data_IF_249129980400
#
_entry.id   IF_249129980400
#
_cell.length_a   1.000
_cell.length_b   1.000
_cell.length_c   1.000
_cell.angle_alpha   90.00
_cell.angle_beta   90.00
_cell.angle_gamma   90.00
#
_symmetry.space_group_name_H-M   'P 1'
#
loop_
_entity.id
_entity.type
_entity.pdbx_description
1 polymer ?
#
# COMPACT_ATOMS: atom_id res chain seq x y z
N UNK A 1 55.38 -45.05 -40.44
CA UNK A 1 55.51 -43.70 -40.33
C UNK A 1 54.76 -42.81 -39.40
N UNK A 2 54.95 -42.43 -38.24
CA UNK A 2 53.34 -42.48 -37.53
C UNK A 2 53.24 -40.73 -37.38
N UNK A 3 52.20 -40.23 -38.15
CA UNK A 3 51.84 -39.03 -37.85
C UNK A 3 50.69 -38.82 -37.21
N UNK A 4 51.24 -37.76 -35.42
CA UNK A 4 50.27 -37.57 -34.28
C UNK A 4 49.64 -35.98 -35.08
N UNK A 5 48.47 -36.19 -35.55
CA UNK A 5 47.23 -34.66 -35.72
C UNK A 5 46.83 -34.34 -34.64
N UNK A 6 47.55 -33.37 -34.00
CA UNK A 6 47.25 -32.40 -32.75
C UNK A 6 45.95 -31.79 -32.83
N UNK A 7 45.07 -32.35 -31.48
CA UNK A 7 43.27 -31.72 -31.75
C UNK A 7 43.84 -30.15 -30.91
N UNK A 8 43.80 -29.21 -31.79
CA UNK A 8 43.73 -27.28 -31.20
C UNK A 8 42.21 -27.75 -30.06
N UNK A 9 42.23 -27.22 -28.97
CA UNK A 9 41.43 -26.97 -27.94
C UNK A 9 40.92 -25.69 -28.36
N UNK A 10 39.48 -26.56 -28.63
CA UNK A 10 38.06 -25.59 -28.52
C UNK A 10 37.67 -24.85 -27.48
N UNK A 11 37.74 -23.80 -27.81
CA UNK A 11 37.45 -22.03 -26.98
C UNK A 11 36.23 -22.33 -26.11
N UNK A 12 35.91 -22.75 -25.09
CA UNK A 12 34.70 -22.35 -24.88
C UNK A 12 34.39 -21.24 -24.53
N UNK A 13 33.63 -20.34 -25.31
CA UNK A 13 33.07 -18.86 -24.96
C UNK A 13 31.88 -18.97 -23.96
N UNK A 14 32.30 -18.45 -22.62
CA UNK A 14 31.83 -18.28 -21.41
C UNK A 14 30.25 -17.59 -21.66
N UNK A 15 29.23 -17.89 -21.05
CA UNK A 15 27.89 -17.17 -21.49
C UNK A 15 28.00 -15.94 -21.18
N UNK A 16 27.77 -14.84 -22.10
CA UNK A 16 27.71 -13.07 -21.51
C UNK A 16 26.54 -12.42 -21.11
N UNK A 17 26.29 -12.35 -19.81
CA UNK A 17 25.29 -11.98 -19.54
C UNK A 17 25.07 -10.27 -20.05
N UNK A 18 24.16 -10.90 -20.68
CA UNK A 18 23.71 -9.30 -21.14
C UNK A 18 23.33 -8.60 -19.77
N UNK A 19 23.60 -7.28 -19.83
CA UNK A 19 23.54 -6.29 -18.46
C UNK A 19 21.84 -5.77 -19.25
N UNK A 20 20.93 -6.15 -18.29
CA UNK A 20 19.63 -5.82 -18.28
C UNK A 20 19.17 -4.67 -17.79
N UNK A 21 19.26 -3.48 -18.44
CA UNK A 21 19.64 -2.45 -18.28
C UNK A 21 18.61 -1.68 -19.72
N UNK A 22 17.48 -2.53 -19.40
CA UNK A 22 16.19 -1.70 -20.43
C UNK A 22 15.76 -0.93 -19.37
N UNK A 23 15.96 0.34 -19.15
CA UNK A 23 15.17 1.01 -18.04
C UNK A 23 13.44 0.97 -18.82
N UNK A 24 12.64 -0.10 -18.45
CA UNK A 24 11.62 -0.24 -18.95
C UNK A 24 10.99 1.13 -18.79
N UNK A 25 10.70 1.85 -19.91
CA UNK A 25 9.84 3.24 -19.87
C UNK A 25 8.45 2.48 -19.28
N UNK A 26 7.77 2.71 -17.97
CA UNK A 26 6.47 2.37 -17.43
C UNK A 26 5.97 3.05 -18.27
N UNK A 27 4.71 2.27 -19.52
CA UNK A 27 3.78 2.25 -19.82
C UNK A 27 2.66 2.69 -18.70
N UNK A 28 2.54 4.29 -19.01
CA UNK A 28 2.12 4.59 -17.61
C UNK A 28 0.51 4.36 -17.81
N UNK A 29 0.25 3.22 -17.05
CA UNK A 29 -1.37 2.45 -17.03
C UNK A 29 -2.16 3.17 -16.74
N UNK A 30 -3.03 3.66 -17.63
CA UNK A 30 -4.44 4.68 -17.25
C UNK A 30 -5.06 3.95 -16.39
N UNK A 31 -4.89 3.87 -15.16
CA UNK A 31 -5.76 3.30 -13.93
C UNK A 31 -7.05 4.54 -13.76
N UNK A 32 -6.75 5.67 -14.31
CA UNK A 32 -7.77 6.15 -14.33
C UNK A 32 -9.28 6.17 -14.83
N UNK A 33 -8.63 5.43 -16.28
CA UNK A 33 -9.98 4.77 -16.48
C UNK A 33 -10.75 3.43 -15.76
N UNK A 34 -10.42 3.21 -14.84
CA UNK A 34 -10.48 1.94 -13.88
C UNK A 34 -11.26 2.64 -12.60
N UNK A 35 -11.02 4.29 -12.43
CA UNK A 35 -11.67 5.44 -11.44
C UNK A 35 -13.57 4.71 -11.77
N UNK A 36 -13.90 4.24 -10.12
CA UNK A 36 -15.41 4.53 -9.95
C UNK A 36 -15.90 5.79 -9.81
N UNK A 37 -17.60 6.13 -9.55
CA UNK A 37 -18.14 7.44 -9.37
C UNK A 37 -17.31 8.09 -8.37
N UNK A 38 -17.29 9.35 -8.66
CA UNK A 38 -16.62 9.96 -7.43
C UNK A 38 -17.62 9.88 -5.75
N UNK A 39 -18.11 9.51 -5.87
CA UNK A 39 -18.97 9.43 -4.85
C UNK A 39 -18.42 7.98 -3.68
N UNK A 40 -18.63 7.11 -4.95
CA UNK A 40 -18.06 5.90 -4.18
C UNK A 40 -16.60 5.97 -3.75
N UNK A 41 -15.89 6.72 -4.84
CA UNK A 41 -14.15 6.86 -4.62
C UNK A 41 -14.34 7.59 -2.96
N UNK A 42 -14.60 8.70 -2.78
CA UNK A 42 -14.68 9.25 -1.69
C UNK A 42 -15.21 8.66 -0.61
N UNK A 43 -16.08 7.79 -0.61
CA UNK A 43 -16.94 6.77 0.62
C UNK A 43 -16.22 6.30 1.02
N UNK A 44 -15.45 5.65 -0.01
CA UNK A 44 -14.42 4.24 0.58
C UNK A 44 -13.16 4.73 0.95
N UNK A 45 -12.56 5.68 -0.04
CA UNK A 45 -11.36 6.62 0.83
C UNK A 45 -11.32 7.52 1.70
N UNK A 46 -12.16 7.74 2.40
CA UNK A 46 -13.06 8.48 3.63
C UNK A 46 -12.94 7.28 5.30
N UNK A 47 -13.69 6.40 4.97
CA UNK A 47 -13.68 5.03 5.51
C UNK A 47 -12.17 4.28 5.72
N UNK A 48 -11.47 4.05 4.90
CA UNK A 48 -9.98 3.63 4.78
C UNK A 48 -9.28 3.93 5.81
N UNK A 49 -9.49 6.20 5.51
CA UNK A 49 -8.46 6.90 6.25
C UNK A 49 -8.76 7.21 8.04
N UNK A 50 -10.43 6.95 8.28
CA UNK A 50 -11.10 6.85 9.50
C UNK A 50 -10.70 5.31 10.09
N UNK A 51 -10.41 4.52 9.39
CA UNK A 51 -9.89 2.98 10.06
C UNK A 51 -8.63 2.91 10.51
N UNK A 52 -7.71 3.71 8.98
CA UNK A 52 -6.08 3.96 9.73
C UNK A 52 -5.86 4.66 10.72
N UNK A 53 -6.62 5.75 10.82
CA UNK A 53 -6.92 6.66 12.53
C UNK A 53 -7.47 6.03 13.72
N UNK A 54 -8.10 5.18 13.32
CA UNK A 54 -8.98 3.71 14.60
C UNK A 54 -7.18 2.78 15.02
N UNK A 55 -6.78 2.15 14.16
CA UNK A 55 -5.98 1.65 13.84
C UNK A 55 -4.40 2.53 14.78
N UNK A 56 -4.33 3.73 14.77
CA UNK A 56 -2.86 4.08 15.05
C UNK A 56 -3.54 4.70 16.39
N UNK A 57 -4.98 4.95 16.56
CA UNK A 57 -5.69 5.68 18.06
C UNK A 57 -5.12 4.18 19.01
N UNK A 58 -5.75 3.21 18.63
CA UNK A 58 -4.98 1.97 19.51
C UNK A 58 -3.60 1.83 19.98
N UNK A 59 -3.32 1.95 18.52
CA UNK A 59 -1.43 1.82 18.74
C UNK A 59 -1.05 3.11 19.92
N UNK A 60 -1.53 4.26 20.06
CA UNK A 60 -1.45 4.92 20.47
C UNK A 60 -1.38 4.76 22.11
N UNK A 61 -3.15 3.91 22.71
CA UNK A 61 -3.12 3.68 23.54
C UNK A 61 -2.95 2.47 24.23
N UNK A 62 -1.64 1.80 23.72
CA UNK A 62 -1.22 0.91 24.07
C UNK A 62 0.26 0.57 24.05
N UNK A 63 0.61 1.98 23.77
CA UNK A 63 2.09 2.13 23.41
C UNK A 63 3.21 2.04 24.55
N UNK A 64 4.21 1.74 24.40
CA UNK A 64 5.25 0.97 25.67
C UNK A 64 5.60 2.48 26.66
N UNK A 65 5.92 3.27 25.61
CA UNK A 65 6.01 4.71 26.60
C UNK A 65 5.50 6.17 25.62
N UNK A 66 6.00 6.91 26.57
CA UNK A 66 5.49 9.08 26.20
C UNK A 66 6.15 9.17 24.59
N UNK A 67 7.41 8.73 24.42
CA UNK A 67 7.57 8.70 23.00
C UNK A 67 7.23 8.29 21.68
N UNK A 68 7.11 7.03 21.81
CA UNK A 68 5.93 6.11 20.97
C UNK A 68 4.85 7.05 20.95
N UNK A 69 3.72 6.93 21.91
CA UNK A 69 2.76 7.50 22.17
C UNK A 69 2.90 9.13 21.46
N UNK A 70 3.99 9.93 21.48
CA UNK A 70 3.89 11.38 20.90
C UNK A 70 3.52 11.08 19.55
N UNK A 71 4.75 11.01 18.71
CA UNK A 71 4.98 9.92 17.46
C UNK A 71 3.54 9.35 16.80
N UNK A 72 3.40 8.28 17.45
CA UNK A 72 2.05 7.82 17.03
C UNK A 72 0.96 8.98 16.90
N UNK A 73 0.52 9.50 18.02
CA UNK A 73 -0.52 10.59 18.26
C UNK A 73 -0.79 11.58 16.52
N UNK A 74 0.76 11.96 16.60
CA UNK A 74 0.62 13.01 15.19
C UNK A 74 0.41 12.10 14.20
N UNK A 75 0.86 10.88 13.81
CA UNK A 75 0.14 10.44 12.65
C UNK A 75 -1.14 9.86 12.96
N UNK A 76 -1.93 9.28 13.78
CA UNK A 76 -3.16 9.56 13.81
C UNK A 76 -3.59 10.41 13.60
N UNK A 77 -3.47 12.09 14.38
CA UNK A 77 -4.03 12.88 13.83
C UNK A 77 -4.09 13.34 12.17
N UNK A 78 -3.02 12.91 11.72
CA UNK A 78 -2.56 12.97 10.25
C UNK A 78 -3.61 12.48 8.92
N UNK A 79 -3.75 11.14 9.68
CA UNK A 79 -4.90 10.33 9.09
C UNK A 79 -6.40 10.70 9.34
N UNK A 80 -6.41 11.45 10.61
CA UNK A 80 -8.43 12.16 10.57
C UNK A 80 -8.19 13.22 10.07
N UNK A 81 -6.97 13.76 9.98
CA UNK A 81 -7.41 14.91 8.74
C UNK A 81 -7.83 14.73 7.24
N UNK A 82 -6.65 14.03 7.11
CA UNK A 82 -7.40 13.42 5.79
C UNK A 82 -8.49 12.39 5.30
N UNK A 83 -9.06 12.15 6.48
CA UNK A 83 -10.54 11.57 6.67
C UNK A 83 -11.58 12.67 6.51
N UNK A 84 -11.24 14.44 7.44
CA UNK A 84 -11.93 15.27 7.65
C UNK A 84 -12.17 16.19 6.57
N UNK A 85 -10.94 15.87 5.36
CA UNK A 85 -10.77 16.53 4.01
C UNK A 85 -11.72 16.23 2.85
N UNK A 86 -11.69 14.62 3.04
CA UNK A 86 -12.75 13.74 2.20
C UNK A 86 -14.41 14.01 2.57
N UNK A 87 -14.53 13.75 3.87
CA UNK A 87 -16.01 14.13 3.74
C UNK A 87 -16.35 15.72 4.09
N UNK A 88 -15.30 16.20 4.06
CA UNK A 88 -15.65 17.85 3.55
C UNK A 88 -15.85 18.13 2.35
N UNK A 89 -15.51 16.90 0.81
CA UNK A 89 -15.54 17.22 0.01
C UNK A 89 -16.46 16.68 -0.78
N UNK A 90 -17.22 15.59 0.46
CA UNK A 90 -18.36 15.25 -0.02
C UNK A 90 -20.01 15.88 0.29
N UNK A 91 -19.27 16.76 1.33
CA UNK A 91 -20.54 17.79 1.83
C UNK A 91 -20.68 18.72 0.54
N UNK A 92 -19.04 19.12 0.40
CA UNK A 92 -19.19 20.42 -0.78
C UNK A 92 -20.35 19.82 -1.91
N UNK A 93 -20.24 18.51 -2.42
CA UNK A 93 -21.20 18.08 -3.30
C UNK A 93 -23.16 18.02 -2.88
N UNK A 94 -23.01 18.27 -1.95
CA UNK A 94 -24.86 18.30 -1.06
C UNK A 94 -25.21 16.41 -1.24
N UNK A 95 -23.55 15.87 -0.42
CA UNK A 95 -24.25 14.82 -0.02
C UNK A 95 -23.72 14.39 1.37
N UNK A 96 -24.51 13.47 2.25
CA UNK A 96 -24.25 13.37 3.75
C UNK A 96 -22.64 12.18 3.58
N UNK A 97 -21.45 12.55 4.61
CA UNK A 97 -21.04 11.32 4.15
C UNK A 97 -21.13 10.24 5.07
N UNK A 98 -21.36 10.00 6.14
CA UNK A 98 -22.16 8.46 6.37
C UNK A 98 -22.88 7.91 5.64
N UNK A 99 -23.83 8.57 5.13
CA UNK A 99 -24.35 7.59 4.26
C UNK A 99 -24.08 6.98 2.68
N UNK A 100 -22.70 8.09 2.31
CA UNK A 100 -21.80 7.75 1.30
C UNK A 100 -20.63 6.68 1.98
N UNK A 101 -20.40 6.58 2.79
CA UNK A 101 -19.73 5.88 3.53
C UNK A 101 -20.33 4.12 4.36
N UNK A 102 -21.30 4.11 4.50
CA UNK A 102 -22.07 3.59 4.97
C UNK A 102 -21.53 1.92 3.76
N UNK A 103 -22.13 2.08 2.88
CA UNK A 103 -21.68 0.99 1.70
C UNK A 103 -20.24 -0.16 2.37
N UNK A 104 -19.22 0.83 2.29
CA UNK A 104 -17.95 0.34 2.55
C UNK A 104 -17.25 -0.23 3.59
N UNK A 105 -18.39 0.02 4.72
CA UNK A 105 -18.14 0.10 6.36
C UNK A 105 -18.21 -1.58 6.29
N UNK A 106 -18.80 -2.53 6.05
CA UNK A 106 -18.82 -3.91 6.46
C UNK A 106 -17.54 -4.52 5.99
N UNK A 107 -16.96 -3.92 4.64
CA UNK A 107 -16.04 -4.89 4.21
C UNK A 107 -14.25 -4.18 4.59
N UNK A 108 -14.77 -2.90 4.81
CA UNK A 108 -13.43 -2.16 5.60
C UNK A 108 -13.53 -2.45 7.38
N UNK A 109 -14.45 -2.78 7.83
CA UNK A 109 -14.55 -3.31 9.10
C UNK A 109 -14.06 -4.80 8.89
N UNK A 110 -14.00 -5.81 8.52
CA UNK A 110 -13.77 -7.16 8.41
C UNK A 110 -12.16 -7.01 7.96
N UNK A 111 -12.30 -6.52 6.88
CA UNK A 111 -10.26 -6.29 6.46
C UNK A 111 -9.73 -5.86 7.80
N UNK A 112 -9.95 -4.69 8.85
CA UNK A 112 -9.56 -4.12 9.79
C UNK A 112 -9.85 -4.92 11.24
N UNK A 113 -10.34 -5.94 11.35
CA UNK A 113 -10.56 -6.86 12.13
C UNK A 113 -9.60 -8.23 11.73
N UNK A 114 -9.47 -8.68 10.59
CA UNK A 114 -8.33 -9.26 10.14
C UNK A 114 -6.74 -8.74 10.36
N UNK A 115 -7.16 -7.58 9.99
CA UNK A 115 -5.21 -7.05 9.61
C UNK A 115 -4.89 -6.48 11.06
N UNK A 116 -5.33 -6.64 11.97
CA UNK A 116 -5.14 -5.52 13.73
C UNK A 116 -3.99 -6.32 14.18
N UNK A 117 -3.63 -7.58 13.76
CA UNK A 117 -2.22 -8.33 13.92
C UNK A 117 -2.93 -8.95 15.61
N UNK A 118 -1.97 -9.83 15.70
CA UNK A 118 -1.55 -10.28 17.33
C UNK A 118 -1.13 -9.56 18.47
N UNK A 119 -0.44 -8.47 18.17
CA UNK A 119 0.44 -7.56 19.32
C UNK A 119 0.70 -6.04 18.74
N UNK A 120 1.22 -5.56 19.57
CA UNK A 120 1.46 -4.02 19.01
C UNK A 120 2.44 -3.79 17.47
N UNK A 121 3.06 -4.35 17.61
CA UNK A 121 4.50 -4.45 16.34
C UNK A 121 3.60 -5.07 14.83
N UNK A 122 2.66 -5.74 15.07
CA UNK A 122 1.99 -6.22 14.33
C UNK A 122 0.71 -5.47 13.41
N UNK A 123 0.01 -4.52 14.66
CA UNK A 123 -0.43 -3.53 14.29
C UNK A 123 0.12 -2.66 14.00
N UNK A 124 1.42 -2.21 14.52
CA UNK A 124 2.53 -1.25 13.69
C UNK A 124 2.38 -1.43 12.35
N UNK A 125 2.98 -2.47 11.75
CA UNK A 125 3.41 -2.78 11.06
C UNK A 125 1.81 -2.88 9.77
N UNK A 126 0.64 -3.26 9.99
CA UNK A 126 -0.42 -3.39 9.14
C UNK A 126 -0.19 -2.07 9.09
N UNK A 127 -0.56 -0.54 9.78
CA UNK A 127 -0.43 0.72 9.86
C UNK A 127 0.37 1.29 8.66
N UNK A 128 1.77 0.79 8.80
CA UNK A 128 2.50 1.27 7.56
C UNK A 128 2.13 0.52 6.35
N UNK A 129 2.42 -1.05 6.28
CA UNK A 129 2.36 -1.53 5.18
C UNK A 129 0.79 -1.34 4.39
N UNK A 130 -0.63 -2.06 5.32
CA UNK A 130 -1.76 -1.62 4.65
C UNK A 130 -2.44 -0.39 4.29
N UNK A 131 -1.82 0.77 5.44
CA UNK A 131 -2.07 2.06 5.13
C UNK A 131 -1.37 2.34 3.99
N UNK A 132 -0.25 2.63 4.14
CA UNK A 132 0.72 3.30 2.40
C UNK A 132 0.66 2.12 1.46
N UNK A 133 0.09 1.15 1.63
CA UNK A 133 -0.54 0.33 -0.14
C UNK A 133 -2.08 0.87 -0.48
N UNK A 134 -3.14 0.98 0.76
CA UNK A 134 -4.15 2.04 0.32
C UNK A 134 -3.88 3.47 -0.03
N UNK A 135 -3.06 4.30 0.37
CA UNK A 135 -2.78 5.47 0.32
C UNK A 135 -2.65 5.79 -1.46
N UNK A 136 -1.26 5.12 -1.54
CA UNK A 136 -0.30 4.65 -3.11
C UNK A 136 -2.02 4.45 -4.09
N UNK A 137 -2.71 3.70 -3.60
CA UNK A 137 -3.21 3.18 -4.45
C UNK A 137 -4.78 4.37 -4.66
N UNK A 138 -5.21 4.97 -3.76
CA UNK A 138 -6.41 5.79 -4.18
C UNK A 138 -5.77 7.33 -4.38
N UNK A 139 -4.26 7.60 -4.11
CA UNK A 139 -3.43 8.57 -4.64
C UNK A 139 -3.54 8.75 -6.37
N UNK A 140 -3.06 7.32 -6.97
CA UNK A 140 -3.27 6.77 -8.50
C UNK A 140 -4.64 6.94 -8.95
N UNK A 141 -5.76 6.44 -8.11
CA UNK A 141 -7.03 6.26 -8.65
C UNK A 141 -7.46 7.65 -9.12
N UNK A 142 -7.19 8.43 -8.04
CA UNK A 142 -7.41 9.87 -8.19
C UNK A 142 -7.29 10.38 -9.64
N UNK A 143 -5.70 9.84 -10.11
CA UNK A 143 -6.04 10.25 -11.34
C UNK A 143 -7.25 10.35 -12.57
N UNK A 144 -8.16 9.37 -12.56
CA UNK A 144 -9.37 9.13 -13.17
C UNK A 144 -10.67 10.04 -12.72
N UNK A 145 -10.85 10.86 -11.33
CA UNK A 145 -11.63 11.70 -11.33
C UNK A 145 -11.71 12.80 -12.21
N UNK A 146 -12.68 13.80 -12.09
CA UNK A 146 -12.75 15.29 -12.87
C UNK A 146 -11.96 15.79 -11.67
N UNK A 147 -11.10 16.77 -12.77
CA UNK A 147 -10.18 17.73 -12.65
C UNK A 147 -10.55 18.59 -11.88
N UNK A 148 -11.34 19.27 -11.16
CA UNK A 148 -11.35 20.07 -10.10
C UNK A 148 -11.40 19.37 -8.66
N UNK A 149 -11.52 18.30 -8.72
CA UNK A 149 -10.91 17.52 -7.33
C UNK A 149 -9.90 16.44 -6.95
N UNK A 150 -9.83 15.69 -8.08
CA UNK A 150 -8.97 14.61 -8.21
C UNK A 150 -7.24 14.97 -8.05
N UNK A 151 -7.07 16.05 -8.64
CA UNK A 151 -5.69 16.85 -8.21
C UNK A 151 -5.32 16.96 -6.68
N UNK A 152 -6.66 17.33 -5.82
CA UNK A 152 -6.46 18.05 -4.68
C UNK A 152 -6.55 16.88 -3.99
N UNK A 153 -7.50 15.65 -4.32
CA UNK A 153 -7.65 14.51 -3.37
C UNK A 153 -6.51 13.57 -3.36
N UNK A 154 -5.73 14.01 -4.60
CA UNK A 154 -4.20 13.25 -4.55
C UNK A 154 -3.35 13.97 -3.44
N UNK A 155 -2.90 15.16 -3.73
CA UNK A 155 -1.93 16.00 -2.70
C UNK A 155 -2.41 16.02 -1.35
N UNK A 156 -4.05 15.89 -0.82
CA UNK A 156 -4.55 15.81 0.29
C UNK A 156 -4.06 14.27 0.90
N UNK A 157 -4.43 13.04 0.47
CA UNK A 157 -4.24 12.10 0.52
C UNK A 157 -2.39 12.30 0.54
N UNK A 158 -1.64 12.42 -0.53
CA UNK A 158 -0.08 12.30 -0.49
C UNK A 158 0.67 13.48 0.43
N UNK A 159 -0.28 14.25 0.94
CA UNK A 159 0.54 14.74 2.71
C UNK A 159 1.06 13.35 3.13
N UNK A 160 2.53 14.14 3.91
CA UNK A 160 2.79 13.43 4.81
C UNK A 160 2.36 12.32 6.17
N UNK A 161 1.94 11.55 6.18
CA UNK A 161 1.58 10.53 6.48
C UNK A 161 2.22 10.56 8.56
N UNK A 162 3.14 11.24 8.33
CA UNK A 162 3.90 10.96 10.08
C UNK A 162 4.65 9.47 10.03
N UNK A 163 4.80 8.38 8.99
CA UNK A 163 5.43 7.11 9.53
C UNK A 163 6.28 6.88 9.97
N UNK A 164 7.46 7.95 10.05
CA UNK A 164 8.48 7.64 10.72
C UNK A 164 8.77 6.93 12.47
N UNK A 165 7.81 6.96 13.26
CA UNK A 165 7.57 6.49 14.44
C UNK A 165 7.35 5.12 14.81
N UNK A 166 6.82 4.89 13.37
CA UNK A 166 6.09 3.11 13.08
C UNK A 166 7.43 2.59 12.79
N UNK A 167 8.44 3.14 11.57
CA UNK A 167 9.04 2.70 11.19
C UNK A 167 10.14 2.48 11.86
N UNK A 168 10.40 3.82 12.78
CA UNK A 168 11.49 3.53 14.36
C UNK A 168 11.18 2.13 15.12
N UNK A 169 10.13 2.47 15.41
CA UNK A 169 9.82 0.65 16.83
C UNK A 169 9.79 0.21 15.97
N UNK A 170 9.41 -0.41 14.53
CA UNK A 170 9.48 -1.26 14.30
C UNK A 170 11.07 -2.08 13.70
N UNK A 171 11.39 -0.97 13.80
CA UNK A 171 13.25 -1.65 13.22
C UNK A 171 13.95 -1.87 14.70
N UNK A 172 13.65 -1.12 15.07
CA UNK A 172 14.15 -1.29 16.82
C UNK A 172 14.12 -2.62 17.52
N UNK A 173 12.37 -2.84 17.19
CA UNK A 173 12.13 -3.91 17.62
C UNK A 173 12.96 -5.55 16.76
N UNK A 174 12.63 -5.24 15.70
CA UNK A 174 13.32 -6.06 14.60
C UNK A 174 15.02 -6.29 15.32
N UNK A 175 15.82 -5.23 15.38
CA UNK A 175 17.06 -5.13 16.15
C UNK A 175 17.25 -6.02 17.36
N UNK A 176 16.17 -5.78 17.99
CA UNK A 176 16.62 -5.89 19.36
C UNK A 176 15.85 -7.94 19.21
N UNK A 177 14.80 -8.22 18.42
CA UNK A 177 14.61 -9.62 18.89
C UNK A 177 14.60 -9.89 16.85
N UNK A 178 15.67 -11.01 16.51
CA UNK A 178 15.49 -11.41 15.16
C UNK A 178 14.17 -12.51 14.94
N UNK A 179 13.82 -12.94 16.25
CA UNK A 179 12.44 -14.06 15.83
C UNK A 179 11.10 -13.63 15.40
N UNK A 180 11.20 -11.93 16.34
CA UNK A 180 9.99 -10.97 16.07
C UNK A 180 10.00 -10.33 14.24
N UNK A 181 11.48 -10.11 14.11
CA UNK A 181 11.48 -9.60 12.61
C UNK A 181 11.16 -11.12 11.87
N UNK A 182 11.43 -12.15 11.80
CA UNK A 182 10.80 -13.42 11.07
C UNK A 182 9.10 -13.72 11.15
N UNK A 183 8.87 -13.46 12.16
CA UNK A 183 7.30 -13.05 11.94
C UNK A 183 6.27 -11.90 11.61
N UNK A 184 7.29 -11.07 11.49
CA UNK A 184 6.66 -9.67 10.86
C UNK A 184 7.02 -9.86 9.52
N UNK A 185 7.57 -10.38 9.06
CA UNK A 185 8.16 -10.46 7.66
C UNK A 185 7.27 -11.66 7.06
N UNK A 186 6.60 -12.61 7.70
CA UNK A 186 5.52 -13.39 7.70
C UNK A 186 4.19 -12.62 7.43
N UNK A 187 3.78 -12.14 8.39
CA UNK A 187 2.87 -11.00 8.87
C UNK A 187 3.21 -9.71 7.37
N UNK A 188 3.88 -8.85 7.06
CA UNK A 188 3.97 -7.56 6.04
C UNK A 188 3.31 -8.97 4.69
N UNK A 189 4.16 -10.26 4.49
CA UNK A 189 3.43 -10.95 3.20
C UNK A 189 2.03 -10.94 3.07
N UNK A 190 1.44 -11.65 4.31
CA UNK A 190 -0.10 -11.72 4.21
C UNK A 190 -1.07 -10.93 3.79
N UNK A 191 -0.10 -9.58 4.59
CA UNK A 191 -1.25 -7.92 4.47
C UNK A 191 -1.25 -7.84 3.01
N UNK A 192 -0.38 -7.84 2.30
CA UNK A 192 -0.29 -7.34 0.72
C UNK A 192 -1.49 -8.14 0.15
N UNK A 193 -1.63 -9.07 0.26
CA UNK A 193 -2.78 -10.01 -0.11
C UNK A 193 -3.97 -9.80 0.11
N UNK A 194 -4.24 -9.45 1.45
CA UNK A 194 -5.67 -8.70 2.21
C UNK A 194 -5.82 -7.36 1.35
N UNK A 195 -5.22 -6.14 1.36
CA UNK A 195 -5.01 -5.10 0.79
C UNK A 195 -5.50 -4.82 -0.21
N UNK A 196 -4.52 -5.98 -1.09
CA UNK A 196 -4.90 -6.35 -2.70
C UNK A 196 -6.35 -6.00 -3.00
N UNK A 197 -7.29 -6.88 -1.92
CA UNK A 197 -8.40 -7.14 -2.13
C UNK A 197 -9.24 -6.69 -2.47
N UNK A 198 -8.69 -5.36 -0.75
CA UNK A 198 -9.61 -3.69 -0.86
C UNK A 198 -9.51 -2.82 -1.69
N UNK A 199 -7.76 -2.70 -2.19
CA UNK A 199 -7.96 -2.25 -3.56
C UNK A 199 -8.75 -2.25 -4.90
N UNK A 200 -9.26 -3.61 -4.94
CA UNK A 200 -9.70 -4.27 -6.16
C UNK A 200 -11.38 -3.82 -5.89
N UNK A 201 -11.58 -3.78 -4.53
CA UNK A 201 -13.29 -3.59 -4.33
C UNK A 201 -13.42 -2.54 -4.35
N UNK A 202 -12.58 -1.30 -4.65
CA UNK A 202 -13.04 0.23 -5.20
C UNK A 202 -13.12 0.27 -6.46
N UNK A 203 -12.47 -0.47 -7.21
CA UNK A 203 -13.07 -0.49 -8.58
C UNK A 203 -14.33 -1.31 -9.11
N UNK A 204 -14.67 -0.48 -9.88
CA UNK A 204 -16.29 -0.66 -10.57
C UNK A 204 -16.25 -2.42 -10.64
N UNK A 205 -17.25 -3.03 -10.33
CA UNK A 205 -17.55 -4.33 -11.11
C UNK A 205 -17.65 -4.21 -12.45
N UNK A 206 -15.77 -4.28 -12.79
CA UNK A 206 -15.95 -5.04 -14.36
C UNK A 206 -16.64 -5.91 -15.04
N UNK A 207 -18.22 -6.20 -15.62
CA UNK A 207 -18.99 -7.10 -15.79
C UNK A 207 -18.08 -7.08 -17.37
N UNK A 208 -17.10 -7.92 -17.35
CA UNK A 208 -16.80 -8.81 -18.79
C UNK A 208 -15.38 -8.00 -19.51
N UNK A 209 -14.36 -8.82 -19.84
CA UNK A 209 -13.55 -10.24 -19.68
C UNK A 209 -12.21 -9.72 -19.03
N UNK A 210 -11.75 -11.01 -19.31
CA UNK A 210 -10.01 -11.02 -19.23
C UNK A 210 -9.14 -9.98 -19.75
N UNK A 211 -9.56 -9.07 -20.22
CA UNK A 211 -8.62 -7.58 -20.71
C UNK A 211 -8.85 -6.54 -19.14
N UNK A 212 -10.15 -6.44 -18.56
CA UNK A 212 -9.94 -5.65 -17.61
C UNK A 212 -8.38 -5.81 -16.14
N UNK A 213 -8.32 -7.70 -16.25
CA UNK A 213 -7.64 -7.96 -15.51
C UNK A 213 -5.71 -7.74 -15.80
N UNK A 214 -6.20 -7.71 -17.31
CA UNK A 214 -4.63 -7.67 -18.07
C UNK A 214 -4.23 -5.96 -17.84
N UNK A 215 -5.25 -4.56 -17.60
CA UNK A 215 -5.23 -3.55 -17.19
C UNK A 215 -4.60 -2.76 -15.40
N UNK A 216 -5.15 -4.17 -15.25
CA UNK A 216 -5.59 -3.90 -13.22
C UNK A 216 -4.19 -4.34 -13.21
N UNK A 217 -3.46 -5.43 -13.58
CA UNK A 217 -2.53 -5.82 -13.56
C UNK A 217 -0.97 -5.16 -13.53
N UNK A 218 -0.75 -4.07 -13.94
CA UNK A 218 0.66 -3.21 -13.87
C UNK A 218 0.33 -2.26 -12.48
N UNK A 219 -1.11 -1.53 -12.27
CA UNK A 219 -1.29 -1.36 -11.31
C UNK A 219 -0.84 -2.21 -9.61
N UNK A 220 -1.45 -2.97 -10.22
CA UNK A 220 -0.80 -4.09 -8.46
C UNK A 220 0.12 -4.45 -8.79
N UNK A 221 1.25 -4.58 -9.73
CA UNK A 221 2.83 -5.05 -9.65
C UNK A 221 3.23 -3.36 -9.09
N UNK A 222 2.62 -2.52 -9.86
CA UNK A 222 3.52 -1.53 -8.96
C UNK A 222 3.35 -1.36 -7.47
N UNK A 223 2.31 -1.76 -6.51
CA UNK A 223 1.36 -1.43 -5.50
C UNK A 223 2.75 -2.64 -4.72
N UNK A 224 2.69 -3.73 -5.17
CA UNK A 224 3.79 -4.72 -4.58
C UNK A 224 4.83 -4.56 -4.26
N UNK A 225 5.62 -3.53 -5.36
CA UNK A 225 6.79 -3.02 -5.51
C UNK A 225 6.95 -1.63 -4.50
N UNK A 226 5.96 -1.20 -4.08
CA UNK A 226 6.03 -0.23 -3.33
C UNK A 226 5.76 -0.77 -2.08
N UNK A 227 5.26 -1.83 -2.10
CA UNK A 227 5.11 -2.95 -0.68
C UNK A 227 6.49 -3.13 0.03
N UNK A 228 7.29 -4.14 -1.43
CA UNK A 228 8.01 -4.58 -1.01
C UNK A 228 9.18 -3.66 -0.49
N UNK A 229 9.25 -2.93 -1.16
CA UNK A 229 10.06 -1.83 -0.62
C UNK A 229 9.87 -0.69 1.07
N UNK A 230 8.67 -0.84 0.91
CA UNK A 230 8.70 -0.67 2.52
C UNK A 230 9.13 -1.70 3.43
N UNK A 231 8.77 -3.34 2.83
CA UNK A 231 9.29 -3.83 3.67
C UNK A 231 11.17 -4.31 3.76
N UNK A 232 11.61 -3.98 2.26
CA UNK A 232 12.97 -4.03 2.84
C UNK A 232 13.76 -2.66 3.90
N UNK A 233 12.87 -1.88 3.60
CA UNK A 233 13.03 -0.70 4.65
C UNK A 233 13.09 -0.56 6.16
N UNK A 234 12.01 -2.06 6.22
CA UNK A 234 12.42 -2.36 7.29
C UNK A 234 13.41 -3.73 7.90
N UNK A 235 14.56 -3.87 6.55
CA UNK A 235 15.29 -5.30 6.98
C UNK A 235 14.21 -6.21 6.66
N UNK A 236 13.14 -6.31 6.55
CA UNK A 236 12.48 -7.70 6.35
C UNK A 236 12.68 -8.22 4.62
N UNK A 237 12.29 -9.28 4.75
CA UNK A 237 11.96 -9.84 3.63
C UNK A 237 10.54 -10.49 2.84
N UNK A 238 10.40 -9.64 1.86
CA UNK A 238 8.91 -9.58 1.53
C UNK A 238 8.71 -11.38 0.50
#
# INVERSE_FOLDING_TARGET
MVTWIGRRPQRVEAPRLNARGVSQSSVKVDIGALAPDLMHYLGQAAYCELGVFESLARAVATAPNLASKEGLSAAAGRALSKHHGLITEIRRRGHEPDAVMAPFVPSLDRFRQQTQGSDWHELLLSCYLGGGLLEDFFIRLSDGLPRDVGPRVAQMLGEDSGTDVLVHELQAAITADPALGSRLAMWGRRLVGDTLLIARSAMPDCDVPASADSRIEPVFTELIAAHTRRMDGLGLTA
#
